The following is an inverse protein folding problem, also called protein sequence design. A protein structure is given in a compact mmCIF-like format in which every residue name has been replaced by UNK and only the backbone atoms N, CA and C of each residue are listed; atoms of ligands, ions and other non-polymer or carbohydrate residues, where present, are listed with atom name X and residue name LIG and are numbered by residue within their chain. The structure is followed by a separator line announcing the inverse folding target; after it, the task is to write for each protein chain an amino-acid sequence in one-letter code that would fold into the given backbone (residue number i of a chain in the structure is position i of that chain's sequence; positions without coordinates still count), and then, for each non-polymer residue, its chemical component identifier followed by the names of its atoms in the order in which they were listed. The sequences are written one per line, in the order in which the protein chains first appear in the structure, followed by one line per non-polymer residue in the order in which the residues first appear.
data_IF_232564335759
#
_entry.id   IF_232564335759
#
_cell.length_a   1.000
_cell.length_b   1.000
_cell.length_c   1.000
_cell.angle_alpha   90.00
_cell.angle_beta   90.00
_cell.angle_gamma   90.00
#
_symmetry.space_group_name_H-M   'P 1'
#
loop_
_entity.id
_entity.type
_entity.pdbx_description
1 polymer ?
#
# COMPACT_ATOMS: atom_id res chain seq x y z
N UNK A 1 1.45 -5.74 57.44
CA UNK A 1 1.67 -4.38 56.26
C UNK A 1 2.88 -4.77 55.25
N UNK A 2 2.91 -5.83 54.46
CA UNK A 2 3.59 -6.41 53.45
C UNK A 2 3.54 -5.32 52.11
N UNK A 3 4.95 -5.27 51.76
CA UNK A 3 5.59 -4.64 50.65
C UNK A 3 4.70 -5.13 49.36
N UNK A 4 3.94 -3.95 48.71
CA UNK A 4 3.96 -3.48 47.46
C UNK A 4 4.89 -2.25 46.85
N UNK A 5 5.92 -3.21 46.41
CA UNK A 5 6.86 -2.29 46.05
C UNK A 5 8.02 -2.91 44.98
N UNK A 6 7.42 -3.46 43.78
CA UNK A 6 8.24 -4.21 42.74
C UNK A 6 7.24 -4.49 41.76
N UNK A 7 6.79 -4.11 40.75
CA UNK A 7 6.48 -4.62 39.15
C UNK A 7 6.29 -4.28 38.12
N UNK A 8 7.41 -2.97 38.26
CA UNK A 8 7.42 -2.02 36.80
C UNK A 8 8.41 -2.05 36.09
N UNK A 9 9.66 -2.97 36.47
CA UNK A 9 11.01 -3.18 35.81
C UNK A 9 11.13 -4.61 35.57
N UNK A 10 10.45 -5.10 34.89
CA UNK A 10 11.18 -5.74 33.65
C UNK A 10 10.75 -5.76 31.98
N UNK A 11 11.92 -6.50 31.37
CA UNK A 11 11.98 -5.53 30.19
C UNK A 11 10.88 -5.78 28.95
N UNK A 12 10.31 -4.25 28.70
CA UNK A 12 9.58 -4.45 27.28
C UNK A 12 10.16 -4.83 25.78
N UNK A 13 11.49 -6.15 25.93
CA UNK A 13 12.23 -6.90 24.90
C UNK A 13 11.41 -7.67 24.55
N UNK A 14 10.28 -8.28 24.93
CA UNK A 14 9.88 -9.77 24.29
C UNK A 14 8.76 -9.49 23.36
N UNK A 15 7.88 -8.20 23.41
CA UNK A 15 6.61 -7.59 22.95
C UNK A 15 6.96 -7.12 21.26
N UNK A 16 8.40 -6.28 21.49
CA UNK A 16 8.99 -5.85 20.12
C UNK A 16 9.19 -6.69 18.97
N UNK A 17 10.11 -7.82 19.24
CA UNK A 17 10.17 -9.25 18.58
C UNK A 17 9.14 -9.37 18.00
N UNK A 18 8.01 -9.62 18.50
CA UNK A 18 6.44 -10.41 17.98
C UNK A 18 6.08 -9.48 16.97
N UNK A 19 6.32 -8.28 17.03
CA UNK A 19 5.77 -6.93 15.60
C UNK A 19 6.50 -7.74 14.40
N UNK A 20 7.79 -7.34 14.48
CA UNK A 20 8.77 -7.38 13.59
C UNK A 20 8.41 -9.08 12.89
N UNK A 21 8.28 -9.79 13.87
CA UNK A 21 7.90 -11.54 13.64
C UNK A 21 6.67 -11.51 12.73
N UNK A 22 5.54 -10.82 12.85
CA UNK A 22 4.30 -10.43 12.19
C UNK A 22 4.86 -10.24 10.77
N UNK A 23 5.30 -9.23 10.43
CA UNK A 23 5.96 -9.34 8.94
C UNK A 23 7.23 -10.28 8.50
N UNK A 24 7.58 -10.85 9.22
CA UNK A 24 8.37 -12.17 8.90
C UNK A 24 7.45 -13.52 8.27
N UNK A 25 6.07 -13.62 9.39
CA UNK A 25 5.70 -14.98 9.46
C UNK A 25 4.76 -15.01 7.77
N UNK A 26 4.31 -14.14 7.37
CA UNK A 26 3.51 -13.44 6.30
C UNK A 26 4.48 -13.82 5.14
N UNK A 27 5.30 -14.13 4.98
CA UNK A 27 7.12 -14.16 3.98
C UNK A 27 7.02 -15.73 3.80
N UNK A 28 6.77 -16.72 3.89
CA UNK A 28 6.83 -17.95 4.70
C UNK A 28 7.95 -18.44 4.11
N UNK A 29 9.38 -17.93 4.34
CA UNK A 29 10.56 -18.07 4.00
C UNK A 29 11.00 -19.03 4.55
N UNK A 30 11.46 -20.66 3.63
CA UNK A 30 11.66 -21.76 4.08
C UNK A 30 13.57 -21.35 4.61
N UNK A 31 14.25 -21.48 5.34
CA UNK A 31 15.32 -21.36 5.48
C UNK A 31 15.74 -22.79 4.90
N UNK A 32 16.55 -22.39 3.44
CA UNK A 32 17.16 -23.62 2.83
C UNK A 32 16.73 -23.72 1.11
N UNK A 33 17.55 -23.01 -0.03
CA UNK A 33 17.33 -23.40 -1.15
C UNK A 33 18.45 -23.52 -1.26
N UNK A 34 19.26 -24.06 -2.73
CA UNK A 34 20.38 -24.38 -2.47
C UNK A 34 20.46 -23.31 -4.00
N UNK A 35 22.23 -22.96 -3.91
CA UNK A 35 22.81 -22.43 -4.99
C UNK A 35 22.19 -22.77 -6.29
N UNK A 36 21.82 -23.03 -6.90
CA UNK A 36 22.07 -23.56 -8.48
C UNK A 36 21.15 -22.68 -9.48
N UNK A 37 21.98 -21.70 -9.80
CA UNK A 37 21.53 -20.36 -10.68
C UNK A 37 21.56 -21.26 -12.11
N UNK A 38 20.85 -21.46 -12.67
CA UNK A 38 20.83 -22.47 -13.76
C UNK A 38 19.80 -20.96 -14.29
N UNK A 39 20.18 -20.36 -15.60
CA UNK A 39 19.42 -19.40 -16.70
C UNK A 39 17.99 -19.51 -17.09
N UNK A 40 16.99 -18.96 -16.43
CA UNK A 40 15.73 -18.92 -16.08
C UNK A 40 15.15 -17.53 -16.96
N UNK A 41 15.86 -16.64 -18.39
CA UNK A 41 15.53 -15.08 -18.50
C UNK A 41 14.43 -14.93 -19.91
N UNK A 42 14.04 -16.70 -20.26
CA UNK A 42 13.73 -16.87 -21.40
C UNK A 42 11.66 -16.26 -20.99
N UNK A 43 11.62 -17.13 -19.78
CA UNK A 43 10.42 -17.84 -19.93
C UNK A 43 9.88 -15.97 -18.31
N UNK A 44 10.35 -15.71 -17.83
CA UNK A 44 10.45 -14.85 -16.78
C UNK A 44 10.50 -13.41 -17.58
N UNK A 45 11.03 -13.35 -19.33
CA UNK A 45 10.58 -12.13 -19.78
C UNK A 45 9.02 -12.41 -20.57
N UNK A 46 8.88 -13.58 -20.84
CA UNK A 46 7.76 -14.03 -21.20
C UNK A 46 6.36 -13.54 -20.21
N UNK A 47 6.30 -13.67 -19.05
CA UNK A 47 5.38 -13.61 -18.50
C UNK A 47 5.50 -12.55 -18.28
N UNK A 48 6.51 -11.59 -18.16
CA UNK A 48 6.35 -10.13 -17.85
C UNK A 48 5.85 -9.41 -19.06
N UNK A 49 6.43 -10.03 -20.07
CA UNK A 49 5.16 -9.11 -21.17
C UNK A 49 4.09 -9.47 -20.91
N UNK A 50 3.63 -11.10 -20.79
CA UNK A 50 2.09 -11.27 -20.55
C UNK A 50 1.00 -10.29 -19.23
N UNK A 51 1.92 -10.04 -18.22
CA UNK A 51 1.39 -9.21 -17.21
C UNK A 51 1.36 -7.50 -18.09
N UNK A 52 2.34 -7.20 -18.53
CA UNK A 52 2.00 -5.70 -18.87
C UNK A 52 0.93 -5.96 -20.38
N UNK A 53 1.09 -6.76 -20.91
CA UNK A 53 -0.36 -6.81 -22.10
C UNK A 53 -1.69 -6.96 -21.30
N UNK A 54 -1.48 -7.81 -20.41
CA UNK A 54 -3.09 -8.01 -19.95
C UNK A 54 -3.53 -6.37 -18.56
N UNK A 55 -2.26 -5.70 -18.47
CA UNK A 55 -2.36 -4.47 -17.99
C UNK A 55 -2.76 -3.46 -18.33
N UNK A 56 -2.15 -3.75 -19.68
CA UNK A 56 -2.37 -2.60 -20.99
C UNK A 56 -4.26 -2.45 -21.73
N UNK A 57 -4.56 -3.62 -21.65
CA UNK A 57 -6.07 -4.00 -22.31
C UNK A 57 -6.84 -3.73 -21.67
N UNK A 58 -6.28 -3.60 -19.69
CA UNK A 58 -7.46 -2.80 -18.67
C UNK A 58 -7.28 -1.18 -18.67
N UNK A 59 -6.01 -0.67 -19.21
CA UNK A 59 -6.60 0.40 -19.27
C UNK A 59 -6.64 1.27 -20.45
N UNK A 60 -6.66 0.23 -21.97
CA UNK A 60 -7.90 0.62 -23.06
C UNK A 60 -9.28 0.84 -22.67
N UNK A 61 -9.79 -0.33 -21.93
CA UNK A 61 -11.06 -0.64 -21.26
C UNK A 61 -11.64 0.76 -20.27
N UNK A 62 -10.50 1.05 -19.13
CA UNK A 62 -11.18 2.35 -18.35
C UNK A 62 -10.95 3.53 -19.11
N UNK A 63 -10.63 3.78 -20.15
CA UNK A 63 -10.32 4.91 -21.18
C UNK A 63 -11.16 4.95 -21.99
N UNK A 64 -12.10 3.43 -22.30
CA UNK A 64 -13.10 3.51 -23.50
C UNK A 64 -14.61 4.07 -22.61
N UNK A 65 -14.86 4.19 -21.27
CA UNK A 65 -15.50 4.01 -20.82
C UNK A 65 -16.32 6.02 -21.00
N UNK A 66 -17.00 5.93 -21.57
CA UNK A 66 -17.69 7.29 -21.76
C UNK A 66 -17.70 8.51 -20.32
N UNK A 67 -17.66 8.02 -19.15
CA UNK A 67 -17.84 8.55 -18.25
C UNK A 67 -15.74 9.09 -17.93
N UNK A 68 -15.38 8.22 -18.63
CA UNK A 68 -13.45 8.63 -18.63
C UNK A 68 -13.26 10.22 -19.23
N UNK A 69 -13.94 10.99 -17.69
CA UNK A 69 -13.79 12.69 -17.59
C UNK A 69 -13.47 12.86 -16.62
N UNK A 70 -12.65 14.10 -16.46
CA UNK A 70 -12.86 15.31 -14.99
C UNK A 70 -13.83 14.80 -14.61
N UNK A 71 -15.30 16.12 -15.54
CA UNK A 71 -16.69 15.90 -14.56
C UNK A 71 -16.89 15.08 -14.16
N UNK A 72 -16.60 13.05 -14.55
CA UNK A 72 -16.83 12.29 -13.57
C UNK A 72 -16.46 11.55 -12.68
N UNK A 73 -15.91 11.99 -12.15
CA UNK A 73 -14.77 11.97 -10.97
C UNK A 73 -15.79 12.32 -9.64
N UNK A 74 -15.97 10.93 -9.15
CA UNK A 74 -16.25 10.90 -8.08
C UNK A 74 -15.62 11.73 -6.64
N UNK A 75 -15.99 12.38 -6.02
CA UNK A 75 -15.28 12.97 -4.61
C UNK A 75 -14.15 11.82 -4.37
N UNK A 76 -13.23 12.86 -3.69
CA UNK A 76 -11.77 11.44 -3.55
C UNK A 76 -12.15 11.89 -2.06
N UNK A 77 -11.43 10.12 -1.99
CA UNK A 77 -12.12 9.31 -0.62
C UNK A 77 -10.40 8.59 -0.46
N UNK A 78 -9.76 8.26 0.38
CA UNK A 78 -8.51 7.63 0.97
C UNK A 78 -8.83 7.17 2.39
N UNK A 79 -8.72 5.86 2.35
CA UNK A 79 -8.07 5.02 3.90
C UNK A 79 -7.34 5.00 4.49
N UNK A 80 -6.45 6.10 4.34
CA UNK A 80 -4.78 6.02 4.64
C UNK A 80 -4.05 5.45 3.96
N UNK A 81 -3.26 4.07 4.61
CA UNK A 81 -2.45 3.06 3.67
C UNK A 81 -3.56 2.17 3.97
N UNK A 82 -4.13 1.35 2.39
CA UNK A 82 -4.96 0.65 2.12
C UNK A 82 -4.54 -0.94 2.56
N UNK A 83 -5.53 -1.73 2.67
CA UNK A 83 -5.98 -3.24 2.93
C UNK A 83 -5.93 -3.38 4.46
N UNK A 84 -6.58 -1.82 4.96
CA UNK A 84 -6.79 -1.99 6.42
C UNK A 84 -5.49 -1.27 7.65
N UNK A 85 -4.44 -0.99 6.99
CA UNK A 85 -3.07 -0.79 7.62
C UNK A 85 -3.45 0.51 8.42
N UNK A 86 -3.65 1.37 8.01
CA UNK A 86 -4.06 2.45 8.84
C UNK A 86 -4.70 2.55 10.04
N UNK A 87 -5.86 1.58 9.40
CA UNK A 87 -6.98 0.95 10.71
C UNK A 87 -6.36 0.33 11.83
N UNK A 88 -5.54 -0.51 11.38
CA UNK A 88 -4.94 -1.78 12.20
C UNK A 88 -3.63 -0.86 13.03
N UNK A 89 -3.55 0.32 12.31
CA UNK A 89 -2.10 1.28 13.46
C UNK A 89 -2.66 1.49 14.20
N UNK A 90 -3.51 2.47 14.03
CA UNK A 90 -4.63 3.06 15.25
C UNK A 90 -4.76 2.31 16.03
N UNK A 91 -5.30 0.91 15.73
CA UNK A 91 -5.82 0.35 17.03
C UNK A 91 -5.02 -0.31 18.00
N UNK A 92 -3.50 -0.38 17.68
CA UNK A 92 -2.57 -1.58 17.95
C UNK A 92 -1.94 0.36 19.00
N UNK A 93 -2.11 1.47 18.41
CA UNK A 93 -1.77 2.81 18.90
C UNK A 93 -2.72 2.89 20.58
N UNK A 94 -4.11 2.53 20.11
CA UNK A 94 -4.48 2.83 20.91
C UNK A 94 -4.33 1.42 22.05
N UNK A 95 -4.19 0.43 22.40
CA UNK A 95 -3.48 -1.10 22.81
C UNK A 95 -2.87 -0.72 23.58
N UNK A 96 -1.68 -0.31 22.97
CA UNK A 96 -0.43 -0.60 23.17
C UNK A 96 0.27 1.18 23.43
N UNK A 97 0.02 2.06 24.66
CA UNK A 97 0.45 3.07 24.78
C UNK A 97 2.37 3.58 24.90
N UNK A 98 2.93 2.49 24.38
CA UNK A 98 4.52 2.55 24.60
C UNK A 98 4.56 2.24 22.98
N UNK A 99 3.91 1.85 21.96
CA UNK A 99 3.60 1.69 20.71
C UNK A 99 3.31 3.32 19.83
N UNK A 100 2.11 3.49 20.74
CA UNK A 100 1.66 4.87 20.02
C UNK A 100 2.93 5.88 20.95
N UNK A 101 3.45 5.80 21.67
CA UNK A 101 4.45 6.71 22.01
C UNK A 101 5.86 7.23 21.20
N UNK A 102 5.82 6.15 20.30
CA UNK A 102 7.18 6.30 19.58
C UNK A 102 6.71 5.80 17.86
N UNK A 103 5.20 5.65 17.45
CA UNK A 103 4.75 5.16 16.20
C UNK A 103 3.66 6.22 15.80
N UNK A 104 3.33 6.94 16.90
CA UNK A 104 1.95 7.82 16.51
C UNK A 104 0.89 6.93 16.77
N UNK A 105 -0.49 7.79 16.32
CA UNK A 105 -1.63 6.89 15.97
C UNK A 105 -1.78 6.14 14.68
N UNK A 106 -0.97 6.89 13.57
CA UNK A 106 -1.21 6.54 12.15
C UNK A 106 0.35 6.23 11.84
N UNK A 107 0.62 5.76 10.79
CA UNK A 107 2.28 4.41 10.09
C UNK A 107 2.56 6.27 9.35
N UNK A 108 3.72 5.74 9.80
CA UNK A 108 4.92 7.15 9.53
C UNK A 108 4.59 7.56 8.06
N UNK A 109 4.57 6.78 7.29
CA UNK A 109 4.54 6.94 5.96
C UNK A 109 2.85 7.04 5.24
N UNK A 110 1.39 7.44 6.13
CA UNK A 110 0.39 7.23 5.30
C UNK A 110 0.33 8.40 4.69
N UNK A 111 0.83 9.54 4.85
CA UNK A 111 1.10 10.68 3.83
C UNK A 111 1.35 10.35 2.45
N UNK A 112 2.34 9.28 2.21
CA UNK A 112 2.90 8.42 1.28
C UNK A 112 1.49 8.14 0.50
N UNK A 113 0.75 6.89 1.28
CA UNK A 113 -0.40 6.79 0.68
C UNK A 113 -1.69 7.36 0.44
N UNK A 114 -2.04 8.12 0.85
CA UNK A 114 -3.12 9.47 0.84
C UNK A 114 -2.30 10.29 -0.71
N UNK A 115 -0.66 10.72 -1.01
CA UNK A 115 -0.70 10.78 -2.25
C UNK A 115 -0.87 9.94 -3.00
N UNK A 116 -0.36 8.92 -3.15
CA UNK A 116 -0.26 7.68 -3.99
C UNK A 116 -2.18 7.63 -4.50
N UNK A 117 -3.16 7.74 -3.49
CA UNK A 117 -4.49 7.84 -3.74
C UNK A 117 -5.10 8.44 -4.30
N UNK A 118 -4.38 10.00 -4.68
CA UNK A 118 -4.62 10.73 -4.98
C UNK A 118 -4.97 10.98 -6.46
N UNK A 119 -3.47 10.11 -7.31
CA UNK A 119 -3.14 10.04 -8.29
C UNK A 119 -3.67 8.41 -8.72
N UNK A 120 -4.17 7.42 -7.88
CA UNK A 120 -4.63 6.55 -8.36
C UNK A 120 -6.22 6.77 -8.61
N UNK A 121 -6.65 7.46 -8.03
CA UNK A 121 -8.02 8.33 -8.18
C UNK A 121 -8.46 8.77 -8.94
N UNK A 122 -7.53 9.72 -10.18
CA UNK A 122 -7.70 10.27 -11.32
C UNK A 122 -7.32 9.28 -12.33
N UNK A 123 -6.68 7.79 -12.30
CA UNK A 123 -6.96 6.95 -12.83
C UNK A 123 -6.10 7.36 -14.65
N UNK A 124 -5.02 7.78 -14.63
CA UNK A 124 -4.86 8.99 -15.87
C UNK A 124 -5.71 9.39 -16.57
N UNK A 125 -6.57 10.38 -16.34
CA UNK A 125 -7.11 11.23 -17.10
C UNK A 125 -6.22 12.08 -17.99
N UNK A 126 -5.20 12.47 -17.27
CA UNK A 126 -4.09 13.09 -18.20
C UNK A 126 -3.73 12.34 -18.85
N UNK A 127 -3.10 11.11 -19.11
CA UNK A 127 -2.83 10.23 -20.24
C UNK A 127 -3.20 10.26 -21.91
N UNK A 128 -2.42 10.37 -22.63
CA UNK A 128 -2.80 10.42 -24.10
C UNK A 128 -3.16 8.88 -24.39
N UNK A 129 -2.74 8.01 -23.95
CA UNK A 129 -2.61 6.78 -24.21
C UNK A 129 -3.03 5.85 -23.50
N UNK A 130 -3.40 4.44 -23.60
CA UNK A 130 -3.40 3.26 -22.54
C UNK A 130 -1.99 3.18 -22.09
N UNK A 131 -1.15 3.25 -22.76
CA UNK A 131 0.47 3.29 -22.63
C UNK A 131 0.66 4.19 -21.75
N UNK A 132 0.66 5.58 -22.11
CA UNK A 132 0.79 6.58 -20.96
C UNK A 132 0.42 6.80 -19.87
N UNK A 133 -0.74 6.30 -20.06
CA UNK A 133 -1.69 5.42 -18.35
C UNK A 133 -0.95 4.89 -17.73
N UNK A 134 -0.59 3.68 -18.02
CA UNK A 134 0.09 2.57 -17.69
C UNK A 134 1.17 2.92 -16.98
N UNK A 135 2.44 3.50 -17.55
CA UNK A 135 3.18 4.35 -17.40
C UNK A 135 3.34 5.53 -16.24
N UNK A 136 1.92 6.34 -16.14
CA UNK A 136 1.43 7.00 -15.14
C UNK A 136 1.67 6.22 -13.87
N UNK A 137 0.76 5.02 -13.93
CA UNK A 137 0.41 4.31 -12.99
C UNK A 137 1.96 3.42 -12.25
N UNK A 138 3.13 3.01 -13.19
CA UNK A 138 4.16 2.63 -12.94
C UNK A 138 4.84 3.53 -12.07
N UNK A 139 4.74 5.13 -12.60
CA UNK A 139 5.27 6.42 -11.91
C UNK A 139 4.91 6.56 -10.62
N UNK A 140 3.78 6.53 -10.13
CA UNK A 140 2.83 6.72 -9.06
C UNK A 140 2.97 5.63 -7.87
N UNK A 141 3.58 4.43 -8.78
CA UNK A 141 4.16 2.92 -7.82
C UNK A 141 5.27 3.55 -7.10
N UNK A 142 6.12 3.82 -7.60
CA UNK A 142 7.48 4.10 -7.87
C UNK A 142 7.86 5.75 -6.87
N UNK A 143 6.65 6.52 -6.98
CA UNK A 143 6.58 7.65 -6.30
C UNK A 143 6.39 7.36 -4.41
N UNK A 144 5.43 6.49 -4.44
CA UNK A 144 4.55 5.52 -3.22
C UNK A 144 6.38 5.06 -2.56
N UNK A 145 6.74 3.98 -3.22
CA UNK A 145 8.03 3.56 -3.19
C UNK A 145 9.05 4.26 -2.40
N UNK A 146 9.34 5.33 -3.04
CA UNK A 146 10.23 6.25 -2.86
C UNK A 146 10.24 7.22 -1.53
N UNK A 147 8.62 7.66 -1.52
CA UNK A 147 8.01 8.76 -0.37
C UNK A 147 8.55 7.74 0.82
N UNK A 148 7.88 6.69 1.25
CA UNK A 148 8.02 5.20 1.90
C UNK A 148 8.96 5.25 2.40
N UNK A 149 10.36 4.83 1.42
CA UNK A 149 12.18 4.98 1.89
C UNK A 149 12.55 5.91 2.66
N UNK A 150 12.15 6.87 2.10
CA UNK A 150 12.59 8.34 2.82
C UNK A 150 12.15 8.85 4.30
N UNK A 151 10.83 8.22 4.53
CA UNK A 151 10.65 7.88 5.93
C UNK A 151 11.65 7.84 6.78
N UNK A 152 12.31 7.42 6.52
CA UNK A 152 13.91 6.41 7.07
C UNK A 152 14.16 7.53 7.60
N UNK A 153 15.18 8.71 7.17
CA UNK A 153 15.27 10.16 7.45
C UNK A 153 14.63 10.27 8.35
N UNK A 154 13.73 10.20 8.83
CA UNK A 154 12.53 11.73 9.85
C UNK A 154 12.94 10.82 11.35
N UNK A 155 12.72 9.44 10.84
CA UNK A 155 12.75 8.18 11.57
C UNK A 155 13.60 7.68 12.59
N UNK A 156 14.92 7.52 12.13
CA UNK A 156 16.46 6.98 12.36
C UNK A 156 16.57 7.70 13.86
N UNK A 157 16.67 9.18 14.02
CA UNK A 157 16.60 9.02 15.73
C UNK A 157 15.69 8.77 16.75
N UNK A 158 14.90 8.52 16.54
CA UNK A 158 14.06 7.89 17.42
C UNK A 158 13.88 6.55 17.49
N UNK A 159 14.05 5.98 16.02
CA UNK A 159 14.40 4.54 16.29
C UNK A 159 15.68 4.16 17.20
N UNK A 160 16.48 4.85 16.61
CA UNK A 160 17.98 4.85 17.42
C UNK A 160 17.86 4.93 19.11
N UNK A 161 17.57 5.77 19.03
CA UNK A 161 17.01 6.09 20.58
C UNK A 161 16.53 4.87 21.51
N UNK A 162 15.35 4.69 20.67
CA UNK A 162 14.22 3.64 21.08
C UNK A 162 14.38 2.26 21.51
N UNK A 163 14.98 1.87 20.38
CA UNK A 163 15.28 -0.01 19.85
C UNK A 163 16.74 -0.44 19.64
N UNK A 164 17.63 0.82 20.08
CA UNK A 164 18.67 0.52 19.60
C UNK A 164 19.68 0.52 17.64
N UNK A 165 18.77 0.56 17.20
CA UNK A 165 19.11 -0.04 15.38
C UNK A 165 20.00 1.30 14.92
N UNK A 166 21.20 1.02 14.41
CA UNK A 166 21.81 1.86 14.08
C UNK A 166 21.06 2.05 12.49
N UNK A 167 21.58 3.52 11.83
CA UNK A 167 21.30 4.08 10.81
C UNK A 167 21.08 3.09 9.62
N UNK A 168 21.81 2.20 9.19
CA UNK A 168 21.57 1.48 8.22
C UNK A 168 20.61 0.87 8.38
N UNK A 169 20.28 -0.25 9.52
CA UNK A 169 19.37 -0.70 9.88
C UNK A 169 17.64 -0.25 9.50
N UNK A 170 17.73 0.80 10.22
CA UNK A 170 16.70 1.86 9.96
C UNK A 170 16.41 1.83 8.25
N UNK A 171 17.35 2.47 7.56
CA UNK A 171 17.27 2.21 6.52
C UNK A 171 17.00 0.99 5.09
N UNK A 172 17.36 -0.41 5.82
CA UNK A 172 17.04 -1.33 5.40
C UNK A 172 15.93 -1.53 5.54
N UNK A 173 15.07 -1.43 6.73
CA UNK A 173 13.46 -1.71 7.46
C UNK A 173 12.86 -0.96 6.56
N UNK A 174 12.69 0.45 5.98
CA UNK A 174 12.16 1.22 5.49
C UNK A 174 12.18 0.92 4.04
N UNK A 175 13.70 0.99 3.34
CA UNK A 175 13.95 0.05 1.62
C UNK A 175 12.67 -1.14 1.62
N UNK A 176 12.58 -2.21 2.77
CA UNK A 176 11.86 -3.76 2.52
C UNK A 176 10.66 -3.18 2.75
N UNK A 177 9.92 -2.28 3.51
CA UNK A 177 8.75 -1.97 3.04
C UNK A 177 8.19 -1.04 2.21
N UNK A 178 8.84 -0.43 1.66
CA UNK A 178 8.75 0.32 0.24
C UNK A 178 8.67 -0.87 -0.66
N UNK A 179 9.82 -1.33 -1.06
CA UNK A 179 9.79 -2.49 -2.23
C UNK A 179 8.85 -3.20 -2.13
N UNK A 180 7.93 -4.02 -0.32
CA UNK A 180 6.87 -4.61 -0.52
C UNK A 180 5.66 -3.78 -0.63
N UNK A 181 5.63 -2.57 -0.47
CA UNK A 181 4.21 -1.59 -0.75
C UNK A 181 4.14 -1.57 -2.30
N UNK A 182 5.19 -1.45 -3.50
CA UNK A 182 5.52 -1.11 -4.60
C UNK A 182 4.74 -2.49 -5.32
N UNK A 183 5.30 -3.73 -4.64
CA UNK A 183 4.59 -4.96 -5.39
C UNK A 183 3.41 -5.18 -4.69
N UNK A 184 2.69 -4.64 -3.98
CA UNK A 184 1.12 -4.96 -3.25
C UNK A 184 0.73 -4.25 -4.26
N UNK A 185 0.77 -2.99 -4.78
CA UNK A 185 0.14 -2.10 -5.49
C UNK A 185 -0.27 -2.13 -7.08
N UNK A 186 1.42 -2.92 -7.53
CA UNK A 186 2.16 -3.41 -8.56
C UNK A 186 0.34 -4.29 -9.15
N UNK A 187 0.72 -5.57 -7.88
CA UNK A 187 -0.07 -6.82 -8.26
C UNK A 187 -2.23 -6.41 -8.03
N UNK A 188 -2.27 -5.82 -6.94
CA UNK A 188 -3.75 -5.37 -6.52
C UNK A 188 -4.21 -3.84 -7.04
N UNK A 189 -3.64 -2.99 -7.65
CA UNK A 189 -4.01 -1.39 -8.00
C UNK A 189 -3.95 -1.86 -9.47
N UNK A 190 -4.09 -2.61 -10.51
CA UNK A 190 -4.23 -2.49 -11.59
C UNK A 190 -5.99 -2.15 -11.74
N UNK A 191 -6.00 -1.15 -13.19
CA UNK A 191 -7.21 -0.67 -13.39
C UNK A 191 -8.81 -1.77 -13.60
N UNK A 192 -9.24 -1.63 -13.38
CA UNK A 192 -11.16 -2.75 -14.06
C UNK A 192 -10.84 -3.80 -13.18
N UNK A 193 -10.39 -4.00 -11.96
CA UNK A 193 -10.41 -5.29 -11.02
C UNK A 193 -11.36 -5.30 -10.07
N UNK A 194 -12.80 -4.13 -10.11
CA UNK A 194 -13.47 -3.97 -8.68
C UNK A 194 -12.77 -3.87 -7.38
N UNK A 195 -11.65 -3.44 -7.46
CA UNK A 195 -11.02 -3.16 -6.14
C UNK A 195 -11.45 -1.87 -5.75
N UNK A 196 -11.61 -1.39 -4.34
CA UNK A 196 -11.53 -0.14 -4.23
C UNK A 196 -10.75 0.87 -4.44
N UNK A 197 -9.60 0.59 -4.29
CA UNK A 197 -8.04 1.19 -4.32
C UNK A 197 -7.42 0.80 -5.78
N UNK A 198 -8.76 0.78 -7.00
CA UNK A 198 -7.66 -0.05 -8.15
C UNK A 198 -7.03 1.29 -9.07
N UNK A 199 -6.27 1.45 -10.10
CA UNK A 199 -6.12 2.82 -10.77
C UNK A 199 -7.56 2.85 -11.66
N UNK A 200 -8.27 3.80 -11.08
CA UNK A 200 -9.16 5.26 -11.97
C UNK A 200 -10.33 4.66 -10.83
N UNK A 201 -10.15 4.02 -9.59
CA UNK A 201 -11.22 4.55 -8.46
C UNK A 201 -11.79 5.19 -8.59
N UNK A 202 -11.68 6.44 -8.54
CA UNK A 202 -12.43 7.78 -8.72
C UNK A 202 -13.65 7.73 -10.18
N UNK A 203 -13.35 6.69 -11.19
CA UNK A 203 -14.43 6.64 -12.14
C UNK A 203 -15.28 5.56 -11.67
N UNK A 204 -16.61 5.12 -12.74
CA UNK A 204 -17.01 3.91 -12.83
C UNK A 204 -16.13 2.80 -12.96
N UNK A 205 -16.80 1.43 -12.36
CA UNK A 205 -15.78 0.47 -12.63
C UNK A 205 -15.75 -0.38 -14.07
N UNK A 206 -14.93 -0.55 -14.82
CA UNK A 206 -14.41 -0.86 -15.90
C UNK A 206 -14.40 -2.56 -15.79
N UNK A 207 -14.79 -3.50 -14.50
CA UNK A 207 -14.66 -5.02 -14.83
C UNK A 207 -15.72 -5.54 -15.35
N UNK A 208 -15.56 -6.97 -15.39
CA UNK A 208 -16.67 -7.78 -15.73
C UNK A 208 -18.14 -7.75 -15.16
N UNK A 209 -18.01 -7.54 -14.03
CA UNK A 209 -18.93 -7.67 -13.09
C UNK A 209 -19.99 -5.93 -12.83
N UNK A 210 -19.27 -5.20 -13.67
CA UNK A 210 -19.64 -3.33 -13.89
C UNK A 210 -20.32 -3.72 -14.21
N UNK A 211 -22.00 -3.99 -13.84
CA UNK A 211 -23.23 -4.02 -14.71
C UNK A 211 -23.59 -2.10 -14.99
N UNK A 212 -23.63 -1.86 -15.76
CA UNK A 212 -24.12 -0.29 -16.43
C UNK A 212 -25.17 -0.23 -15.37
N UNK A 213 -26.18 -0.50 -15.04
CA UNK A 213 -27.39 -0.34 -14.55
C UNK A 213 -27.95 -0.28 -13.05
N UNK A 214 -26.87 -1.01 -12.05
CA UNK A 214 -27.30 -1.12 -10.76
C UNK A 214 -27.42 -0.02 -9.78
N UNK A 215 -26.65 1.28 -10.57
CA UNK A 215 -26.61 2.01 -9.39
C UNK A 215 -27.10 3.19 -9.50
N UNK A 216 -28.37 2.89 -10.44
CA UNK A 216 -29.51 4.00 -10.14
C UNK A 216 -30.82 3.99 -9.00
N UNK A 217 -30.40 2.63 -8.18
CA UNK A 217 -31.68 2.78 -7.35
C UNK A 217 -30.93 3.34 -5.95
N UNK A 218 -29.60 3.55 -5.26
CA UNK A 218 -29.67 4.25 -4.11
C UNK A 218 -29.44 5.79 -4.08
N UNK A 219 -29.51 6.36 -5.18
CA UNK A 219 -29.51 8.04 -4.57
C UNK A 219 -30.80 8.70 -4.59
N UNK A 220 -31.68 8.37 -4.51
CA UNK A 220 -33.63 8.77 -4.22
C UNK A 220 -33.80 7.86 -3.06
N UNK A 221 -33.32 8.60 -1.34
CA UNK A 221 -33.47 7.98 -0.21
C UNK A 221 -33.45 8.56 0.59
N UNK A 222 -33.01 10.26 0.53
CA UNK A 222 -32.62 10.77 2.15
C UNK A 222 -33.31 12.04 1.95
N UNK A 223 -34.73 12.38 1.71
CA UNK A 223 -35.35 13.96 1.95
C UNK A 223 -35.14 14.21 3.65
N UNK A 224 -35.15 15.80 3.14
CA UNK A 224 -34.66 16.79 4.63
C UNK A 224 -35.11 16.61 5.81
#
# INVERSE_FOLDING_TARGET
MIAIRRMVDEPCDRFAGLLLAFFALAAGVPTGVPTGVLADSDLGTTVSNMEQALELSQHERLRRLETFHPDHLRPFVSDGCSGGLSVLWAQLSRWLPGFRAIHDDHPPWESCCIAHDRVYHAGGLNASSAQASFEARLHADQALRECVIETATRRTAALNARYGLGDGQVARLYKLVGDLMYRSVRLGGGPCTGLPWRWGYGLPDCGLLSAPHLLKEHQEAIPP
#
